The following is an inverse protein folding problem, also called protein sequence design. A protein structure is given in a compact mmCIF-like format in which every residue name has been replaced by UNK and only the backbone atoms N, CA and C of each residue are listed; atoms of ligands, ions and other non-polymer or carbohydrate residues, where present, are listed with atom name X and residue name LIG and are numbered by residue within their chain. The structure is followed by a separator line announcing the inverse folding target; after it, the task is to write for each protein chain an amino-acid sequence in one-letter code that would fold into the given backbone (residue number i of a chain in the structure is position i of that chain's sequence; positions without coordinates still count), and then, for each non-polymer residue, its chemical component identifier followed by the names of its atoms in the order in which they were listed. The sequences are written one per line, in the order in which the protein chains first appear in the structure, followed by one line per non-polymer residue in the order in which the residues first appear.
data_IF_188636187848
#
_entry.id   IF_188636187848
#
_cell.length_a   1.000
_cell.length_b   1.000
_cell.length_c   1.000
_cell.angle_alpha   90.00
_cell.angle_beta   90.00
_cell.angle_gamma   90.00
#
_symmetry.space_group_name_H-M   'P 1'
#
loop_
_entity.id
_entity.type
_entity.pdbx_description
1 polymer ?
#
# COMPACT_ATOMS: atom_id res chain seq x y z
N UNK A 1 27.35 16.32 -32.73
CA UNK A 1 27.28 15.90 -31.84
C UNK A 1 27.40 15.25 -29.95
N UNK A 2 27.27 16.04 -29.21
CA UNK A 2 27.98 16.17 -27.80
C UNK A 2 27.20 15.27 -27.37
N UNK A 3 27.43 14.05 -26.61
CA UNK A 3 27.24 13.10 -25.75
C UNK A 3 27.41 13.94 -24.24
N UNK A 4 25.84 14.49 -23.89
CA UNK A 4 25.91 14.92 -22.29
C UNK A 4 25.74 13.87 -21.61
N UNK A 5 26.86 13.71 -20.60
CA UNK A 5 27.07 12.63 -19.74
C UNK A 5 26.75 13.55 -18.51
N UNK A 6 25.48 13.32 -17.82
CA UNK A 6 24.98 14.04 -16.66
C UNK A 6 25.53 13.72 -15.57
N UNK A 7 26.29 14.68 -15.01
CA UNK A 7 27.39 14.39 -13.76
C UNK A 7 26.47 13.68 -12.75
N UNK A 8 26.87 12.68 -12.05
CA UNK A 8 26.32 12.26 -10.80
C UNK A 8 27.04 13.00 -9.53
N UNK A 9 26.45 14.15 -9.38
CA UNK A 9 26.54 14.43 -7.62
C UNK A 9 26.09 15.94 -7.49
N UNK A 10 24.78 15.90 -7.53
CA UNK A 10 23.87 17.47 -6.61
C UNK A 10 23.55 16.58 -5.41
N UNK A 11 23.55 16.94 -3.93
CA UNK A 11 22.75 16.33 -2.77
C UNK A 11 21.41 16.17 -3.20
N UNK A 12 21.01 14.84 -3.43
CA UNK A 12 19.46 15.09 -3.82
C UNK A 12 18.74 15.32 -2.50
N UNK A 13 17.11 15.83 -3.29
CA UNK A 13 16.73 16.54 -2.58
C UNK A 13 15.94 15.99 -1.65
N UNK A 14 16.41 15.17 -0.88
CA UNK A 14 16.03 14.39 0.57
C UNK A 14 14.56 13.93 0.14
N UNK A 15 14.21 13.18 -0.63
CA UNK A 15 13.07 12.54 -0.80
C UNK A 15 12.88 11.03 -0.45
N UNK A 16 11.84 10.90 0.20
CA UNK A 16 11.38 9.29 0.76
C UNK A 16 10.81 8.84 0.05
N UNK A 17 9.51 8.99 -0.78
CA UNK A 17 8.53 8.68 -1.36
C UNK A 17 8.11 10.02 -2.45
N UNK A 18 7.78 9.83 -3.51
CA UNK A 18 7.34 10.33 -4.87
C UNK A 18 6.57 9.33 -4.93
N UNK A 19 5.52 10.11 -5.51
CA UNK A 19 4.41 9.15 -7.03
C UNK A 19 3.62 10.43 -6.80
N UNK A 20 2.97 10.17 -8.44
CA UNK A 20 2.23 11.47 -9.26
C UNK A 20 1.06 10.65 -9.65
N UNK A 21 -0.56 11.34 -9.63
CA UNK A 21 -1.56 10.85 -9.73
C UNK A 21 -2.26 11.67 -10.50
N UNK A 22 -2.95 11.45 -11.66
CA UNK A 22 -3.90 12.16 -12.72
C UNK A 22 -4.91 11.82 -12.17
N UNK A 23 -5.79 13.46 -11.89
CA UNK A 23 -7.32 13.19 -11.62
C UNK A 23 -8.28 14.06 -12.74
N UNK A 24 -9.47 13.79 -12.93
CA UNK A 24 -9.98 14.69 -13.95
C UNK A 24 -10.06 15.95 -13.89
N UNK A 25 -9.77 16.63 -12.57
CA UNK A 25 -9.41 18.45 -12.14
C UNK A 25 -8.03 18.46 -12.23
N UNK A 26 -6.89 17.45 -11.67
CA UNK A 26 -5.55 17.95 -11.45
C UNK A 26 -5.04 17.16 -11.16
N UNK A 27 -3.45 17.39 -11.35
CA UNK A 27 -2.73 16.53 -11.03
C UNK A 27 -1.87 16.68 -9.38
N UNK A 28 -2.08 15.26 -8.66
CA UNK A 28 -1.83 15.02 -7.59
C UNK A 28 -0.21 14.57 -7.54
N UNK A 29 0.74 15.68 -6.52
CA UNK A 29 1.86 14.82 -6.29
C UNK A 29 2.84 14.94 -4.76
N UNK A 30 2.49 13.57 -4.49
CA UNK A 30 3.13 13.11 -3.16
C UNK A 30 4.39 12.97 -3.01
N UNK A 31 4.73 13.75 -2.20
CA UNK A 31 6.15 14.41 -1.58
C UNK A 31 6.79 13.67 -0.01
N UNK A 32 7.22 12.82 0.30
CA UNK A 32 7.80 12.76 1.55
C UNK A 32 9.19 13.57 1.56
N UNK A 33 9.45 14.56 2.76
CA UNK A 33 11.42 15.16 2.72
C UNK A 33 11.35 14.75 4.27
N UNK A 34 12.32 15.30 4.65
CA UNK A 34 12.90 15.98 5.58
C UNK A 34 13.56 17.33 5.47
N UNK A 35 13.22 18.34 6.06
CA UNK A 35 13.93 19.43 5.71
C UNK A 35 13.30 21.11 4.77
N UNK A 36 13.01 19.75 3.65
CA UNK A 36 12.02 21.21 2.54
C UNK A 36 10.63 21.36 2.36
N UNK A 37 10.07 20.84 2.70
CA UNK A 37 8.62 20.30 2.75
C UNK A 37 8.36 19.66 4.10
N UNK A 38 8.68 19.59 5.48
CA UNK A 38 7.96 19.58 5.92
C UNK A 38 8.10 17.33 6.59
N UNK A 39 7.14 16.78 6.55
CA UNK A 39 7.25 15.50 6.67
C UNK A 39 6.63 15.00 5.51
N UNK A 40 5.08 15.33 5.08
CA UNK A 40 4.29 15.32 3.93
C UNK A 40 3.49 16.15 3.33
N UNK A 41 3.73 16.01 1.69
CA UNK A 41 3.34 17.12 1.14
C UNK A 41 2.29 16.50 -0.07
N UNK A 42 1.02 16.65 -0.46
CA UNK A 42 0.24 16.65 -1.56
C UNK A 42 0.65 17.76 -2.66
N UNK A 43 0.44 17.63 -3.69
CA UNK A 43 0.72 19.40 -4.07
C UNK A 43 0.06 19.01 -5.31
N UNK A 44 -1.11 19.85 -5.80
CA UNK A 44 -2.05 20.12 -6.57
C UNK A 44 -1.26 21.01 -7.54
N UNK A 45 -1.33 20.42 -9.33
CA UNK A 45 -0.41 20.65 -10.45
C UNK A 45 -1.68 20.78 -11.32
N UNK A 46 -1.59 21.94 -12.09
CA UNK A 46 -2.29 21.93 -13.52
C UNK A 46 -1.61 20.56 -14.30
N UNK A 47 -2.90 20.02 -15.31
CA UNK A 47 -2.19 18.72 -16.06
C UNK A 47 -1.45 19.44 -17.43
N UNK A 48 -0.62 19.00 -18.10
CA UNK A 48 0.01 19.19 -18.87
C UNK A 48 -0.33 17.93 -20.31
N UNK A 49 -0.90 18.24 -21.35
CA UNK A 49 -1.34 17.32 -22.18
C UNK A 49 0.05 16.75 -22.76
N UNK A 50 0.15 15.24 -23.18
CA UNK A 50 1.24 14.99 -23.27
C UNK A 50 2.43 14.35 -22.15
N UNK A 51 2.57 14.89 -20.58
CA UNK A 51 3.09 14.17 -19.91
C UNK A 51 2.90 12.78 -19.24
N UNK A 52 3.64 12.14 -19.57
CA UNK A 52 3.76 10.83 -18.92
C UNK A 52 4.95 11.03 -17.27
N UNK A 53 5.56 11.62 -17.57
CA UNK A 53 6.51 11.44 -16.13
C UNK A 53 6.17 12.96 -15.20
N UNK A 54 6.22 13.02 -13.71
CA UNK A 54 6.65 13.95 -13.04
C UNK A 54 8.31 13.31 -12.56
N UNK A 55 8.69 14.90 -11.77
CA UNK A 55 9.32 14.88 -11.47
C UNK A 55 9.95 16.64 -10.46
N UNK A 56 10.76 16.28 -9.61
CA UNK A 56 10.92 17.37 -8.65
C UNK A 56 12.44 18.36 -9.13
N UNK A 57 12.45 19.18 -8.96
CA UNK A 57 13.76 19.74 -8.95
C UNK A 57 13.77 21.51 -7.96
N UNK A 58 15.04 21.85 -7.00
CA UNK A 58 15.02 22.30 -6.10
C UNK A 58 14.56 24.05 -6.53
N UNK A 59 15.18 24.37 -7.48
CA UNK A 59 14.96 25.73 -9.10
C UNK A 59 14.51 25.11 -10.50
N UNK A 60 14.13 26.15 -10.73
CA UNK A 60 13.49 26.20 -12.60
C UNK A 60 14.23 25.18 -13.13
N UNK A 61 15.81 25.38 -13.28
CA UNK A 61 16.70 25.02 -14.44
C UNK A 61 18.10 23.91 -13.52
N UNK A 62 17.33 24.20 -12.25
CA UNK A 62 18.24 22.73 -11.48
C UNK A 62 18.04 21.05 -11.92
N UNK A 63 19.21 20.29 -11.10
CA UNK A 63 18.94 18.67 -11.33
C UNK A 63 17.78 18.41 -10.65
N UNK A 64 16.92 17.53 -11.47
CA UNK A 64 15.84 16.88 -11.45
C UNK A 64 15.75 15.57 -10.59
N UNK A 65 14.89 15.05 -9.76
CA UNK A 65 15.03 13.82 -8.94
C UNK A 65 14.57 12.49 -10.00
N UNK A 66 14.93 11.60 -9.77
CA UNK A 66 14.51 10.39 -11.00
C UNK A 66 13.28 10.48 -11.00
N UNK A 67 12.20 10.79 -12.12
CA UNK A 67 11.21 10.33 -12.75
C UNK A 67 10.33 9.74 -12.44
N UNK A 68 9.30 9.90 -11.72
CA UNK A 68 8.10 9.02 -11.56
C UNK A 68 6.82 8.66 -12.62
N UNK A 69 6.66 7.72 -13.18
CA UNK A 69 5.06 7.89 -14.06
C UNK A 69 4.14 8.34 -13.48
N UNK A 70 3.33 9.06 -14.02
CA UNK A 70 2.00 10.23 -13.54
C UNK A 70 1.17 8.89 -14.09
N UNK A 71 0.40 8.56 -12.97
CA UNK A 71 -0.26 7.23 -12.83
C UNK A 71 -1.99 7.79 -13.59
N UNK A 72 -2.23 7.57 -14.65
CA UNK A 72 -4.05 7.90 -14.89
C UNK A 72 -4.87 7.43 -13.66
N UNK A 73 -6.05 8.35 -13.29
CA UNK A 73 -6.92 8.48 -11.63
C UNK A 73 -7.99 8.43 -12.67
N UNK A 74 -8.36 9.30 -14.32
CA UNK A 74 -9.26 9.55 -14.96
C UNK A 74 -10.24 8.92 -15.33
N UNK A 75 -10.87 7.46 -15.09
CA UNK A 75 -11.02 6.61 -15.90
C UNK A 75 -12.69 7.01 -14.42
N UNK A 76 -13.39 6.87 -15.24
CA UNK A 76 -15.03 7.01 -14.67
C UNK A 76 -15.35 6.15 -13.76
N UNK A 77 -15.01 5.17 -14.00
CA UNK A 77 -15.66 3.96 -12.53
C UNK A 77 -14.22 3.37 -12.12
N UNK A 78 -13.64 3.28 -10.87
CA UNK A 78 -12.96 2.24 -10.17
C UNK A 78 -12.68 0.81 -10.55
N UNK A 79 -11.30 0.38 -10.89
CA UNK A 79 -10.56 -0.78 -11.08
C UNK A 79 -11.23 -1.56 -9.78
N UNK A 80 -10.99 -1.79 -8.67
CA UNK A 80 -11.33 -2.33 -7.74
C UNK A 80 -12.98 -1.35 -7.05
N UNK A 81 -13.67 -2.83 -6.65
CA UNK A 81 -15.03 -1.96 -5.55
C UNK A 81 -14.07 -1.99 -4.18
N UNK A 82 -13.69 -2.60 -3.80
CA UNK A 82 -13.03 -3.12 -2.40
C UNK A 82 -11.19 -3.56 -2.50
N UNK A 83 -10.71 -2.33 -1.70
CA UNK A 83 -9.07 -2.87 -1.86
C UNK A 83 -9.11 -2.53 -0.18
N UNK A 84 -7.62 -2.84 0.39
CA UNK A 84 -6.92 -2.67 1.24
C UNK A 84 -5.76 -1.91 0.99
N UNK A 85 -5.31 -0.62 2.29
CA UNK A 85 -4.55 -0.62 2.50
C UNK A 85 -3.65 -0.94 4.22
N UNK A 86 -2.61 -1.27 3.69
CA UNK A 86 -1.96 -2.60 5.01
C UNK A 86 -1.24 -1.25 5.77
N UNK A 87 -1.25 -1.34 6.70
CA UNK A 87 -0.30 0.01 7.37
C UNK A 87 0.89 -0.99 7.74
N UNK A 88 2.08 0.64 7.71
CA UNK A 88 3.75 0.34 7.12
C UNK A 88 4.19 -1.02 8.20
N UNK A 89 4.89 -2.03 7.27
CA UNK A 89 5.72 -2.99 7.68
C UNK A 89 6.81 -3.20 8.04
N UNK A 90 7.30 -2.89 9.41
CA UNK A 90 8.53 -2.76 9.83
C UNK A 90 9.17 -3.80 10.75
N UNK A 91 10.46 -3.85 11.00
CA UNK A 91 11.02 -4.98 12.20
C UNK A 91 11.49 -6.06 11.29
N UNK A 92 11.99 -6.89 12.11
CA UNK A 92 13.04 -7.95 11.56
C UNK A 92 11.96 -9.52 11.84
N UNK A 93 11.25 -9.47 12.79
CA UNK A 93 10.37 -10.59 12.95
C UNK A 93 9.55 -11.10 11.83
N UNK A 94 9.50 -12.66 11.49
CA UNK A 94 8.62 -13.21 10.53
C UNK A 94 7.06 -12.66 10.56
N UNK A 95 6.79 -12.13 9.07
CA UNK A 95 5.23 -11.80 9.14
C UNK A 95 4.80 -12.70 8.14
N UNK A 96 5.52 -13.23 7.74
CA UNK A 96 4.74 -13.48 6.17
C UNK A 96 3.18 -14.76 6.58
N UNK A 97 3.05 -14.84 7.88
CA UNK A 97 2.36 -16.12 8.31
C UNK A 97 0.90 -14.84 8.60
N UNK A 98 1.04 -13.51 9.02
CA UNK A 98 0.41 -12.76 8.96
C UNK A 98 -0.50 -12.25 7.94
N UNK A 99 0.77 -11.69 7.28
CA UNK A 99 0.76 -11.09 5.54
C UNK A 99 -0.38 -12.00 5.35
N UNK A 100 0.05 -13.47 4.84
CA UNK A 100 -0.80 -14.55 4.52
C UNK A 100 -2.47 -14.28 5.33
N UNK A 101 -2.77 -14.51 6.51
CA UNK A 101 -3.82 -14.32 7.10
C UNK A 101 -4.41 -13.32 6.61
N UNK A 102 -4.05 -12.37 6.80
CA UNK A 102 -4.46 -10.74 6.15
C UNK A 102 -5.20 -10.86 4.64
N UNK A 103 -4.09 -11.51 3.45
CA UNK A 103 -4.70 -11.44 2.21
C UNK A 103 -5.52 -11.93 2.41
N UNK A 104 -5.31 -13.44 2.49
CA UNK A 104 -6.85 -14.04 2.26
C UNK A 104 -7.66 -13.96 2.72
N UNK A 105 -7.32 -13.81 4.09
CA UNK A 105 -9.21 -13.01 4.81
C UNK A 105 -9.65 -11.97 4.14
N UNK A 106 -9.04 -11.27 3.56
CA UNK A 106 -9.92 -10.26 3.23
C UNK A 106 -10.35 -10.31 1.67
N UNK A 107 -9.58 -11.18 1.03
CA UNK A 107 -10.43 -11.78 -0.84
C UNK A 107 -11.28 -12.71 -0.17
N UNK A 108 -11.46 -13.33 1.16
CA UNK A 108 -12.59 -13.77 1.20
C UNK A 108 -13.95 -12.85 1.97
N UNK A 109 -13.35 -11.69 2.29
CA UNK A 109 -14.39 -10.54 2.18
C UNK A 109 -14.74 -9.47 1.11
N UNK A 110 -14.33 -10.27 -0.15
CA UNK A 110 -14.03 -9.68 -1.25
C UNK A 110 -13.29 -8.75 -1.45
N UNK A 111 -12.34 -7.62 -0.92
CA UNK A 111 -11.41 -7.41 -1.72
C UNK A 111 -10.34 -7.83 -2.63
N UNK A 112 -10.11 -6.71 -3.61
CA UNK A 112 -9.28 -7.09 -4.76
C UNK A 112 -8.24 -6.74 -4.92
N UNK A 113 -8.06 -5.92 -3.86
CA UNK A 113 -6.32 -5.55 -4.28
C UNK A 113 -5.59 -4.84 -2.92
N UNK A 114 -4.26 -4.97 -2.56
CA UNK A 114 -3.58 -4.59 -1.79
C UNK A 114 -2.40 -3.60 -1.88
N UNK A 115 -2.45 -2.61 -0.71
CA UNK A 115 -1.25 -1.81 -0.97
C UNK A 115 -0.71 -1.91 0.32
N UNK A 116 0.97 -2.64 0.11
CA UNK A 116 1.13 -2.93 1.12
C UNK A 116 2.72 -2.21 1.18
N UNK A 117 2.69 -0.94 2.09
CA UNK A 117 3.60 -0.17 2.87
C UNK A 117 4.80 -1.10 3.43
N UNK A 118 5.64 -0.73 2.87
CA UNK A 118 6.84 -1.98 3.77
C UNK A 118 8.33 -1.01 3.89
N UNK A 119 8.59 -1.04 5.11
CA UNK A 119 10.15 -0.17 5.68
C UNK A 119 11.23 -1.15 5.21
N UNK A 120 10.73 -2.21 6.09
CA UNK A 120 11.77 -2.85 6.03
C UNK A 120 10.94 -4.45 6.37
N UNK A 121 11.17 -5.61 5.89
CA UNK A 121 10.74 -7.11 5.54
C UNK A 121 11.84 -7.60 5.39
N UNK A 122 11.43 -9.43 6.25
CA UNK A 122 12.39 -10.65 6.10
C UNK A 122 12.25 -11.09 4.85
N UNK A 123 13.48 -11.96 4.46
CA UNK A 123 13.42 -12.28 3.18
C UNK A 123 12.43 -13.35 2.83
N UNK A 124 11.81 -14.11 3.77
CA UNK A 124 10.85 -15.07 4.15
C UNK A 124 9.21 -14.26 3.78
N UNK A 125 8.80 -13.16 4.26
CA UNK A 125 7.81 -12.34 4.14
C UNK A 125 8.02 -11.74 2.52
N UNK A 126 9.38 -11.62 2.31
CA UNK A 126 9.07 -10.77 1.10
C UNK A 126 8.96 -11.86 -0.05
N UNK A 127 9.19 -12.86 -0.30
CA UNK A 127 9.06 -13.81 -1.26
C UNK A 127 7.68 -14.25 -1.78
N UNK A 128 6.89 -14.29 -0.67
CA UNK A 128 5.40 -14.20 -0.10
C UNK A 128 4.92 -12.96 -0.90
N UNK A 129 5.09 -11.68 -0.07
CA UNK A 129 4.75 -10.39 -0.62
C UNK A 129 4.96 -10.16 -2.31
N UNK A 130 6.27 -10.71 -2.94
CA UNK A 130 6.28 -10.32 -4.10
C UNK A 130 5.36 -11.77 -5.12
N UNK A 131 4.77 -13.01 -4.47
CA UNK A 131 4.49 -13.28 -5.56
C UNK A 131 2.73 -12.78 -5.53
N UNK A 132 2.08 -12.44 -4.24
CA UNK A 132 0.84 -11.53 -4.81
C UNK A 132 0.93 -9.94 -5.36
N UNK A 133 2.32 -9.43 -5.57
CA UNK A 133 2.67 -8.52 -6.30
C UNK A 133 2.79 -9.46 -7.69
N UNK A 134 3.03 -10.33 -8.46
CA UNK A 134 3.55 -11.51 -9.08
C UNK A 134 2.35 -11.38 -10.05
N UNK A 135 0.94 -11.55 -9.14
CA UNK A 135 -0.39 -12.55 -9.39
C UNK A 135 -1.22 -10.83 -9.71
N UNK A 136 -0.92 -9.70 -9.14
CA UNK A 136 -1.64 -8.36 -9.75
C UNK A 136 -2.63 -7.94 -8.31
N UNK A 137 -2.51 -8.93 -7.41
CA UNK A 137 -3.48 -8.42 -6.29
C UNK A 137 -3.03 -7.77 -5.36
N UNK A 138 -1.44 -7.28 -5.26
CA UNK A 138 -0.85 -6.19 -4.51
C UNK A 138 0.12 -5.33 -5.23
N UNK A 139 0.23 -4.11 -4.59
CA UNK A 139 1.34 -3.43 -4.88
C UNK A 139 2.27 -3.56 -3.48
N UNK A 140 3.53 -3.34 -3.73
CA UNK A 140 4.39 -3.38 -2.74
C UNK A 140 5.17 -1.97 -2.81
N UNK A 141 4.81 -1.18 -1.86
CA UNK A 141 5.10 0.74 -1.37
C UNK A 141 6.12 0.41 -0.69
N UNK A 142 7.86 0.72 -1.05
CA UNK A 142 9.03 0.89 -0.37
C UNK A 142 9.37 2.18 0.40
N UNK A 143 8.88 2.03 1.71
CA UNK A 143 9.37 3.61 2.55
C UNK A 143 10.70 3.20 2.67
N UNK A 144 11.53 3.69 1.65
CA UNK A 144 12.84 4.18 2.02
C UNK A 144 13.24 5.31 3.27
N UNK A 145 13.90 4.83 4.05
CA UNK A 145 13.99 5.60 5.05
C UNK A 145 15.74 6.12 5.36
N UNK A 146 15.64 7.24 4.44
CA UNK A 146 16.68 8.09 4.02
C UNK A 146 17.12 8.99 5.40
N UNK A 147 15.86 8.95 6.32
CA UNK A 147 15.48 10.40 7.49
C UNK A 147 15.43 9.69 9.03
N UNK A 148 15.94 8.25 8.97
CA UNK A 148 15.63 7.84 10.59
C UNK A 148 14.02 8.45 11.04
N UNK A 149 13.55 7.94 10.06
CA UNK A 149 11.80 8.20 10.85
C UNK A 149 11.47 7.36 11.51
N UNK A 150 11.28 7.83 12.84
CA UNK A 150 10.71 7.03 14.27
C UNK A 150 9.49 5.99 13.45
N UNK A 151 9.42 4.74 13.86
CA UNK A 151 8.62 3.89 12.62
C UNK A 151 7.20 4.25 12.89
N UNK A 152 6.99 4.68 13.95
CA UNK A 152 4.92 5.15 14.21
C UNK A 152 5.15 6.44 13.26
N UNK A 153 5.84 7.14 13.29
CA UNK A 153 5.57 7.90 11.69
C UNK A 153 5.22 7.66 10.69
N UNK A 154 5.54 6.48 10.10
CA UNK A 154 5.46 6.25 9.05
C UNK A 154 3.93 6.04 8.73
N UNK A 155 3.16 5.56 9.66
CA UNK A 155 1.81 5.53 9.22
C UNK A 155 0.47 6.69 8.65
N UNK A 156 1.76 8.06 9.76
CA UNK A 156 0.80 9.33 8.53
C UNK A 156 1.01 9.95 7.37
N UNK A 157 2.28 9.25 6.83
CA UNK A 157 2.71 8.92 5.49
C UNK A 157 2.07 8.05 4.39
N UNK A 158 1.53 6.77 5.58
CA UNK A 158 0.76 5.59 4.25
C UNK A 158 -0.93 6.34 4.09
N UNK A 159 -1.53 6.67 5.76
CA UNK A 159 -2.86 6.80 5.45
C UNK A 159 -3.33 8.28 4.03
N UNK A 160 -2.09 9.24 3.96
CA UNK A 160 -2.35 10.17 2.92
C UNK A 160 -2.02 9.65 1.69
N UNK A 161 -0.91 8.83 1.72
CA UNK A 161 -0.15 8.09 0.33
C UNK A 161 -1.54 7.50 -0.04
N UNK A 162 -1.84 6.27 0.83
CA UNK A 162 -2.63 5.49 0.05
C UNK A 162 -4.18 6.00 -0.07
N UNK A 163 -4.45 6.93 0.43
CA UNK A 163 -5.87 7.49 0.06
C UNK A 163 -5.23 8.21 -0.93
N UNK A 164 -4.45 8.85 -1.44
CA UNK A 164 -4.34 9.22 -3.10
C UNK A 164 -4.63 8.46 -4.11
N UNK A 165 -3.75 7.45 -3.36
CA UNK A 165 -3.44 6.21 -4.60
C UNK A 165 -4.27 5.78 -4.91
N UNK A 166 -5.08 5.27 -3.76
CA UNK A 166 -6.68 4.57 -3.96
C UNK A 166 -8.00 5.40 -4.47
N UNK A 167 -7.68 6.91 -4.51
CA UNK A 167 -8.64 7.40 -5.26
C UNK A 167 -8.61 6.97 -6.75
N UNK A 168 -10.24 7.06 -6.86
CA UNK A 168 -10.12 6.82 -8.94
C UNK A 168 -9.85 5.35 -8.92
N UNK A 169 -8.65 4.19 -8.00
CA UNK A 169 -8.76 3.09 -8.47
C UNK A 169 -9.73 2.16 -7.32
N UNK A 170 -10.06 2.53 -6.13
CA UNK A 170 -10.73 1.51 -5.31
C UNK A 170 -12.11 2.34 -5.20
N UNK A 171 -12.85 2.03 -5.07
CA UNK A 171 -14.19 2.78 -4.63
C UNK A 171 -14.51 2.74 -3.51
N UNK A 172 -14.31 1.50 -2.61
CA UNK A 172 -14.14 2.02 -0.85
C UNK A 172 -12.55 1.01 -0.91
N UNK A 173 -11.85 1.25 0.18
CA UNK A 173 -10.56 1.25 1.32
C UNK A 173 -10.78 1.30 2.42
N UNK A 174 -10.04 0.28 2.96
CA UNK A 174 -9.82 -0.26 4.13
C UNK A 174 -8.99 -0.06 4.71
N UNK A 175 -8.36 0.76 5.97
CA UNK A 175 -7.28 0.90 6.43
C UNK A 175 -6.74 0.36 7.77
N UNK A 176 -5.67 -0.96 7.74
CA UNK A 176 -6.25 -2.01 8.39
C UNK A 176 -4.31 -2.25 8.99
N UNK A 177 -3.99 -2.89 10.17
CA UNK A 177 -3.43 -3.20 10.43
C UNK A 177 -2.68 -4.45 10.42
N UNK A 178 -1.65 -5.01 10.52
CA UNK A 178 -1.25 -6.69 9.64
C UNK A 178 -1.57 -7.52 10.64
N UNK A 179 -2.30 -7.15 12.24
CA UNK A 179 -3.38 -8.26 13.04
C UNK A 179 -4.03 -8.00 13.40
N UNK A 180 -5.30 -6.91 12.03
CA UNK A 180 -6.19 -7.00 12.34
C UNK A 180 -7.25 -7.41 11.67
N UNK A 181 -8.79 -7.85 12.01
CA UNK A 181 -9.61 -8.79 11.35
C UNK A 181 -10.71 -8.10 11.24
N UNK A 182 -11.53 -7.64 10.00
CA UNK A 182 -12.96 -7.68 10.07
C UNK A 182 -13.62 -8.33 9.74
N UNK A 183 -14.13 -8.92 10.97
CA UNK A 183 -15.08 -10.51 11.07
C UNK A 183 -16.47 -9.56 11.34
N UNK A 184 -17.86 -10.26 10.55
CA UNK A 184 -18.90 -9.62 10.05
C UNK A 184 -19.26 -10.84 12.06
N UNK A 185 -19.81 -10.19 12.66
CA UNK A 185 -20.75 -10.70 13.72
C UNK A 185 -22.57 -10.73 13.67
N UNK A 186 -22.95 -10.27 12.79
CA UNK A 186 -24.26 -10.02 12.76
C UNK A 186 -25.21 -9.59 11.34
N UNK A 187 -23.86 -9.55 10.52
CA UNK A 187 -24.24 -9.61 8.76
C UNK A 187 -23.98 -11.31 8.11
N UNK A 188 -24.96 -11.88 7.46
CA UNK A 188 -24.43 -13.02 6.47
C UNK A 188 -23.58 -12.85 5.50
N UNK A 189 -23.13 -11.81 4.75
CA UNK A 189 -22.59 -11.64 3.77
C UNK A 189 -21.28 -10.90 3.93
N UNK A 190 -20.27 -10.97 2.55
CA UNK A 190 -19.14 -10.36 2.81
C UNK A 190 -18.95 -8.70 3.22
N UNK A 191 -18.01 -8.31 3.64
CA UNK A 191 -17.59 -6.67 3.50
C UNK A 191 -17.80 -5.85 2.56
N UNK A 192 -17.59 -6.59 0.79
CA UNK A 192 -18.07 -6.37 -0.24
C UNK A 192 -19.53 -6.07 -0.30
N UNK A 193 -19.77 -6.93 0.17
CA UNK A 193 -21.62 -7.14 0.36
C UNK A 193 -22.53 -6.17 1.14
N UNK A 194 -21.68 -5.69 2.44
CA UNK A 194 -21.91 -4.48 3.06
C UNK A 194 -21.84 -3.42 2.66
N UNK A 195 -20.71 -2.62 2.24
CA UNK A 195 -20.11 -1.43 1.52
C UNK A 195 -21.09 -1.29 0.02
N UNK A 196 -21.74 -2.51 -0.69
CA UNK A 196 -22.37 -2.16 -1.75
C UNK A 196 -24.18 -1.63 -1.30
N UNK A 197 -24.33 -2.27 -0.13
CA UNK A 197 -25.65 -1.34 0.60
C UNK A 197 -25.49 0.24 0.86
N UNK A 198 -24.66 0.46 0.73
CA UNK A 198 -24.12 1.98 1.78
C UNK A 198 -24.00 2.62 -0.14
N UNK A 199 -25.76 3.26 0.11
CA UNK A 199 -26.09 4.33 -1.52
C UNK A 199 -25.89 5.65 -1.20
N UNK A 200 -25.41 5.85 -0.12
CA UNK A 200 -25.70 7.62 0.27
C UNK A 200 -24.23 8.06 -0.19
N UNK A 201 -24.13 8.69 -1.58
CA UNK A 201 -23.11 9.21 -1.39
C UNK A 201 -22.71 10.38 -0.79
N UNK A 202 -23.29 10.98 0.34
CA UNK A 202 -22.74 11.73 1.59
C UNK A 202 -21.50 11.21 2.37
N UNK A 203 -21.51 9.52 2.02
CA UNK A 203 -20.90 8.53 3.23
C UNK A 203 -19.37 8.60 3.24
N UNK A 204 -18.60 9.48 3.25
CA UNK A 204 -16.85 9.41 2.42
C UNK A 204 -15.84 8.52 4.09
N UNK A 205 -17.19 7.43 4.90
CA UNK A 205 -15.86 6.76 5.81
C UNK A 205 -16.93 6.00 6.74
N UNK A 206 -16.37 5.13 7.07
CA UNK A 206 -17.09 4.17 7.99
C UNK A 206 -16.03 3.71 9.01
N UNK A 207 -16.42 3.77 10.09
CA UNK A 207 -15.74 2.74 11.44
C UNK A 207 -16.66 1.84 12.34
N UNK A 208 -15.81 0.79 12.36
CA UNK A 208 -15.70 -0.53 12.68
C UNK A 208 -15.80 -0.34 14.22
N UNK A 209 -16.14 -1.12 15.24
CA UNK A 209 -16.29 -1.44 16.48
C UNK A 209 -14.87 -2.37 16.82
N UNK A 210 -13.62 -1.73 17.44
CA UNK A 210 -12.20 -2.54 17.37
C UNK A 210 -12.84 -3.68 19.06
N UNK A 211 -12.53 -5.00 18.67
CA UNK A 211 -12.07 -6.25 20.00
C UNK A 211 -11.06 -6.58 19.77
N UNK A 212 -10.44 -6.49 20.98
CA UNK A 212 -8.86 -7.03 21.01
C UNK A 212 -8.75 -8.86 21.67
N UNK A 213 -8.30 -9.40 21.15
CA UNK A 213 -8.23 -10.92 21.01
C UNK A 213 -6.43 -10.61 21.31
N UNK A 214 -6.52 -11.35 22.49
CA UNK A 214 -5.13 -11.45 22.94
C UNK A 214 -4.49 -12.66 22.39
N UNK A 215 -3.08 -12.99 21.49
CA UNK A 215 -2.65 -13.90 21.45
C UNK A 215 -1.60 -14.58 21.72
N UNK A 216 -0.85 -15.54 23.01
CA UNK A 216 0.08 -15.93 23.98
C UNK A 216 1.16 -16.58 23.10
N UNK A 217 1.14 -16.76 21.41
CA UNK A 217 1.74 -17.40 21.06
C UNK A 217 2.86 -16.81 19.66
N UNK A 218 3.91 -17.48 19.89
CA UNK A 218 4.85 -16.68 18.86
C UNK A 218 4.61 -17.07 17.42
N UNK A 219 4.97 -16.35 16.13
CA UNK A 219 5.10 -16.77 15.02
C UNK A 219 5.80 -17.38 14.60
N UNK A 220 5.77 -18.57 13.93
CA UNK A 220 6.67 -19.53 13.32
C UNK A 220 7.59 -18.92 12.11
N UNK A 221 9.40 -19.06 12.39
CA UNK A 221 9.65 -18.39 11.21
C UNK A 221 9.74 -19.03 9.85
N UNK A 222 9.21 -19.71 9.58
CA UNK A 222 8.73 -20.39 8.33
C UNK A 222 7.65 -21.46 8.13
N UNK A 223 7.22 -21.49 7.08
CA UNK A 223 6.04 -22.99 6.77
C UNK A 223 7.00 -24.19 6.77
N UNK A 224 6.94 -25.21 7.86
CA UNK A 224 7.81 -26.33 7.61
C UNK A 224 7.02 -28.06 6.84
N UNK A 225 5.96 -28.19 7.82
CA UNK A 225 5.16 -28.91 7.41
C UNK A 225 3.25 -29.08 7.35
N UNK A 226 2.81 -29.82 6.82
CA UNK A 226 1.07 -29.84 7.07
C UNK A 226 0.67 -30.33 8.31
N UNK A 227 1.41 -30.69 9.54
CA UNK A 227 1.17 -31.55 10.48
C UNK A 227 1.81 -30.27 11.83
N UNK A 228 1.89 -29.04 11.53
CA UNK A 228 1.93 -27.84 11.70
C UNK A 228 0.57 -27.53 12.33
N UNK A 229 0.11 -27.32 14.03
CA UNK A 229 -1.15 -26.99 14.46
C UNK A 229 -1.80 -25.66 14.09
N UNK A 230 -1.26 -24.86 13.65
CA UNK A 230 -1.50 -23.69 12.79
C UNK A 230 -1.58 -23.89 11.26
N UNK A 231 -1.50 -25.09 10.49
CA UNK A 231 -1.75 -25.27 8.96
C UNK A 231 -3.23 -26.21 9.16
N UNK A 232 -3.55 -26.51 10.05
CA UNK A 232 -4.88 -27.17 10.31
C UNK A 232 -6.17 -25.91 9.91
N UNK A 233 -6.08 -25.07 10.87
CA UNK A 233 -6.54 -23.80 10.87
C UNK A 233 -6.66 -22.65 9.62
N UNK A 234 -5.66 -22.45 8.47
CA UNK A 234 -5.41 -22.01 7.74
C UNK A 234 -4.97 -22.61 6.26
N UNK A 235 -5.46 -24.31 6.28
CA UNK A 235 -5.53 -24.91 4.95
C UNK A 235 -5.75 -24.17 3.91
N UNK A 236 -6.75 -23.65 3.67
CA UNK A 236 -7.25 -22.91 2.46
C UNK A 236 -5.66 -22.08 2.05
N UNK A 237 -5.76 -20.93 2.53
CA UNK A 237 -4.67 -20.22 2.31
C UNK A 237 -3.19 -20.98 2.43
N UNK A 238 -2.65 -21.75 2.57
CA UNK A 238 -1.49 -22.68 2.50
C UNK A 238 -1.66 -23.77 0.88
N UNK A 239 -2.85 -24.11 0.98
CA UNK A 239 -3.41 -25.17 -0.27
C UNK A 239 -3.21 -24.25 -1.44
N UNK A 240 -3.46 -22.82 -1.78
CA UNK A 240 -3.33 -22.04 -2.57
C UNK A 240 -1.69 -21.55 -2.24
N UNK A 241 -1.05 -21.90 -1.89
CA UNK A 241 0.09 -21.21 -1.91
C UNK A 241 1.50 -22.37 -2.35
N UNK A 242 0.93 -23.54 -1.96
CA UNK A 242 1.75 -25.27 -2.61
C UNK A 242 1.21 -25.06 -3.83
N UNK A 243 0.02 -24.69 -4.31
CA UNK A 243 -0.21 -25.54 -5.54
C UNK A 243 0.29 -24.29 -6.33
N UNK A 244 0.79 -23.12 -6.34
CA UNK A 244 1.61 -22.15 -7.23
C UNK A 244 3.46 -22.51 -7.40
N UNK A 245 3.67 -24.45 -7.42
CA UNK A 245 4.91 -24.69 -8.30
C UNK A 245 5.05 -25.19 -9.86
#
# INVERSE_FOLDING_TARGET
MEKRTGSRGGPKMNISLLSAYEFPEQLNVMITSRDKYGYEYNVHCLRREGAEFMSLSDTPTGPYEFPVPITDRTQPEPTHFFSVCLAPIYGTEPKWLLLAELVEHYKLQGATYFYVYSKYMDEYSRILLDDYVRTGEAEAIILHDRFWRKDYRWQSVELQECLTRARGHSHWVAFIDLDERLTPTDYPGTRTDYLKNITDEKIGGIQFRQRWILKNETLPAEYKDKDQDWYRHHRQIFDHMIVGK
#
